data_IF_435796594993
#
_entry.id   IF_435796594993
#
_cell.length_a   1.000
_cell.length_b   1.000
_cell.length_c   1.000
_cell.angle_alpha   90.00
_cell.angle_beta   90.00
_cell.angle_gamma   90.00
#
_symmetry.space_group_name_H-M   'P 1'
#
loop_
_entity.id
_entity.type
_entity.pdbx_description
1 polymer ?
#
# COMPACT_ATOMS: atom_id res chain seq x y z
N UNK A 1 -28.06 16.16 -11.75
CA UNK A 1 -26.87 16.83 -11.55
C UNK A 1 -26.36 15.80 -9.74
N UNK A 2 -25.13 15.08 -10.34
CA UNK A 2 -24.61 15.05 -9.07
C UNK A 2 -23.31 15.92 -9.12
N UNK A 3 -23.48 16.81 -8.13
CA UNK A 3 -22.24 17.63 -7.64
C UNK A 3 -21.05 16.97 -7.71
N UNK A 4 -20.01 17.60 -9.09
CA UNK A 4 -18.40 17.06 -8.48
C UNK A 4 -17.89 16.61 -7.79
N UNK A 5 -18.08 17.92 -6.30
CA UNK A 5 -17.34 17.45 -5.09
C UNK A 5 -17.98 16.44 -4.67
N UNK A 6 -18.87 15.06 -5.06
CA UNK A 6 -18.90 13.67 -4.60
C UNK A 6 -18.17 12.78 -4.62
N UNK A 7 -16.82 13.20 -5.36
CA UNK A 7 -16.00 12.32 -5.81
C UNK A 7 -14.32 12.54 -4.63
N UNK A 8 -14.53 13.54 -4.61
CA UNK A 8 -13.33 14.60 -3.83
C UNK A 8 -13.01 13.53 -2.37
N UNK A 9 -12.03 12.72 -1.68
CA UNK A 9 -11.66 12.72 -0.38
C UNK A 9 -11.43 14.41 0.20
N UNK A 10 -12.53 14.79 0.88
CA UNK A 10 -12.54 15.93 1.03
C UNK A 10 -12.70 15.81 3.05
N UNK A 11 -12.54 14.92 3.45
CA UNK A 11 -12.75 14.93 5.22
C UNK A 11 -12.62 13.25 5.41
N UNK A 12 -11.76 12.70 6.26
CA UNK A 12 -11.27 11.58 7.34
C UNK A 12 -10.28 11.53 8.21
N UNK A 13 -9.74 10.00 8.93
CA UNK A 13 -8.63 9.64 9.19
C UNK A 13 -7.84 9.12 8.55
N UNK A 14 -6.06 9.55 8.04
CA UNK A 14 -5.23 9.46 7.11
C UNK A 14 -3.93 8.92 7.82
N UNK A 15 -3.33 7.91 7.83
CA UNK A 15 -2.55 7.42 8.67
C UNK A 15 -1.92 6.29 8.41
N UNK A 16 -1.54 5.06 9.43
CA UNK A 16 -1.27 3.97 9.47
C UNK A 16 -1.54 3.15 10.07
N UNK A 17 -1.37 1.57 10.21
CA UNK A 17 -1.41 0.74 10.84
C UNK A 17 -0.05 -0.13 11.07
N UNK A 18 0.91 -0.06 11.95
CA UNK A 18 2.17 -0.95 11.72
C UNK A 18 1.73 -2.36 11.92
N UNK A 19 2.66 -3.47 11.69
CA UNK A 19 2.27 -4.60 11.46
C UNK A 19 2.36 -5.29 12.26
N UNK A 20 2.74 -4.65 13.46
CA UNK A 20 2.57 -5.56 15.23
C UNK A 20 1.57 -5.08 15.71
N UNK A 21 0.60 -4.41 15.18
CA UNK A 21 -1.23 -4.29 15.76
C UNK A 21 -1.95 -5.72 15.54
N UNK A 22 -1.11 -6.61 14.72
CA UNK A 22 -1.91 -8.22 15.12
C UNK A 22 -1.61 -8.45 16.11
N UNK A 23 -0.71 -8.26 17.20
CA UNK A 23 -1.01 -9.08 18.51
C UNK A 23 -2.45 -8.41 19.51
N UNK A 24 -3.14 -7.19 18.62
CA UNK A 24 -4.32 -6.93 19.16
C UNK A 24 -5.30 -7.87 18.82
N UNK A 25 -5.37 -8.56 17.45
CA UNK A 25 -6.56 -9.24 16.99
C UNK A 25 -5.90 -10.86 16.78
N UNK A 26 -4.97 -11.24 17.15
CA UNK A 26 -4.71 -12.73 17.42
C UNK A 26 -4.15 -13.32 18.47
N UNK A 27 -3.69 -14.30 18.56
CA UNK A 27 -2.89 -14.87 19.54
C UNK A 27 -1.64 -15.30 19.48
N UNK A 28 -0.78 -13.90 18.84
CA UNK A 28 0.68 -14.31 18.63
C UNK A 28 1.88 -13.23 19.93
N UNK A 29 2.78 -13.83 20.15
CA UNK A 29 3.47 -13.12 21.32
C UNK A 29 4.99 -12.99 20.14
N UNK A 30 5.37 -11.28 19.95
CA UNK A 30 6.24 -11.05 19.15
C UNK A 30 7.56 -11.17 19.75
N UNK A 31 9.00 -11.58 19.72
CA UNK A 31 10.29 -11.64 20.51
C UNK A 31 10.39 -9.59 20.15
N UNK A 32 10.69 -9.38 21.45
CA UNK A 32 11.01 -7.87 21.51
C UNK A 32 12.42 -7.95 20.06
N UNK A 33 12.52 -6.79 19.27
CA UNK A 33 13.14 -6.69 18.53
C UNK A 33 13.84 -5.47 19.73
N UNK A 34 15.09 -5.59 19.48
CA UNK A 34 15.91 -4.16 19.93
C UNK A 34 16.44 -2.84 18.98
N UNK A 35 15.59 -3.17 17.91
CA UNK A 35 15.50 -1.95 17.09
C UNK A 35 14.18 -0.80 18.07
N UNK A 36 15.19 0.67 18.01
CA UNK A 36 14.59 1.63 18.88
C UNK A 36 13.68 2.50 18.26
N UNK A 37 13.26 2.30 17.38
CA UNK A 37 12.69 3.45 16.51
C UNK A 37 11.24 3.26 17.26
N UNK A 38 11.07 4.34 17.87
CA UNK A 38 9.71 4.69 18.75
C UNK A 38 8.86 5.19 17.72
N UNK A 39 8.29 4.15 16.90
CA UNK A 39 7.19 4.16 16.15
C UNK A 39 5.82 3.51 16.74
N UNK A 40 5.08 4.17 16.44
CA UNK A 40 3.69 3.72 16.96
C UNK A 40 3.06 2.62 16.22
N UNK A 41 2.12 1.68 17.13
CA UNK A 41 1.56 0.50 16.48
C UNK A 41 0.86 0.64 15.34
N UNK A 42 0.25 2.43 15.74
CA UNK A 42 -0.62 3.35 14.58
C UNK A 42 -0.81 4.30 14.81
N UNK A 43 -1.15 5.66 13.69
CA UNK A 43 -0.75 6.66 13.90
C UNK A 43 -2.24 7.35 12.92
N UNK A 44 -2.85 8.16 13.21
CA UNK A 44 -4.36 8.64 11.90
C UNK A 44 -4.14 10.28 12.88
N UNK A 45 -4.51 11.16 11.21
CA UNK A 45 -4.54 12.57 11.87
C UNK A 45 -5.98 12.73 11.09
N UNK A 46 -6.64 13.88 11.36
CA UNK A 46 -7.82 14.64 10.68
C UNK A 46 -6.77 15.46 10.47
N UNK A 47 -7.33 16.26 9.16
CA UNK A 47 -6.56 16.84 8.75
C UNK A 47 -7.74 18.02 8.58
N UNK A 48 -7.57 19.78 8.98
CA UNK A 48 -7.88 20.56 9.28
C UNK A 48 -7.37 21.70 7.46
N UNK A 49 -6.57 20.96 6.75
CA UNK A 49 -7.17 21.54 5.62
C UNK A 49 -6.78 20.56 4.37
N UNK A 50 -7.50 20.32 3.20
CA UNK A 50 -7.03 19.74 2.53
C UNK A 50 -6.97 20.07 1.13
N UNK A 51 -5.80 19.86 0.24
CA UNK A 51 -5.58 20.14 -1.22
C UNK A 51 -6.08 18.97 -1.80
N UNK A 52 -7.27 19.13 -2.92
CA UNK A 52 -7.47 18.05 -3.71
C UNK A 52 -7.07 18.42 -5.29
N UNK A 53 -6.05 17.63 -5.90
CA UNK A 53 -5.58 18.46 -7.47
C UNK A 53 -6.24 17.24 -8.24
N UNK A 54 -6.91 17.82 -9.02
CA UNK A 54 -7.59 16.75 -10.20
C UNK A 54 -6.84 17.12 -11.74
N UNK A 55 -5.57 16.30 -11.95
CA UNK A 55 -4.72 16.54 -12.92
C UNK A 55 -5.37 16.13 -14.53
N UNK A 56 -6.19 16.27 -14.25
CA UNK A 56 -7.19 15.84 -15.52
C UNK A 56 -7.64 17.15 -15.94
N UNK A 57 -8.79 17.89 -15.24
CA UNK A 57 -9.38 19.14 -15.20
C UNK A 57 -8.26 20.23 -15.25
N UNK A 58 -7.09 20.05 -14.51
CA UNK A 58 -6.11 20.89 -13.96
C UNK A 58 -7.05 22.06 -13.19
N UNK A 59 -7.20 21.56 -12.10
CA UNK A 59 -8.06 22.20 -11.37
C UNK A 59 -8.03 21.88 -9.55
N UNK A 60 -7.54 22.54 -8.95
CA UNK A 60 -7.45 22.37 -7.41
C UNK A 60 -8.53 23.06 -6.82
N UNK A 61 -8.91 21.67 -5.37
CA UNK A 61 -9.95 22.24 -4.57
C UNK A 61 -9.53 22.35 -3.05
N UNK A 62 -9.72 23.35 -2.59
CA UNK A 62 -9.15 23.66 -1.46
C UNK A 62 -10.74 23.48 -0.38
N UNK A 63 -10.12 22.55 0.19
CA UNK A 63 -11.35 21.90 1.67
C UNK A 63 -10.36 22.50 3.15
N UNK A 64 -11.38 23.58 3.89
CA UNK A 64 -11.34 23.32 5.40
C UNK A 64 -12.37 23.12 6.12
N UNK A 65 -11.96 21.71 7.25
CA UNK A 65 -12.69 21.06 7.64
C UNK A 65 -12.42 21.76 9.19
N UNK A 66 -13.57 22.25 9.62
CA UNK A 66 -13.75 23.28 10.71
C UNK A 66 -14.76 22.47 11.85
N UNK A 67 -14.35 22.55 13.32
CA UNK A 67 -15.72 22.60 14.19
C UNK A 67 -16.45 23.11 14.13
N UNK A 68 -17.86 22.93 14.32
CA UNK A 68 -18.65 23.72 14.96
C UNK A 68 -18.37 24.68 15.97
N UNK A 69 -18.68 26.00 15.48
CA UNK A 69 -18.46 27.07 16.22
C UNK A 69 -16.77 27.69 15.98
N UNK A 70 -15.93 27.22 15.39
CA UNK A 70 -15.09 27.62 14.90
C UNK A 70 -15.00 28.46 13.66
N UNK A 71 -14.09 29.48 14.06
CA UNK A 71 -13.68 30.69 13.03
C UNK A 71 -13.22 30.23 11.77
N UNK A 72 -13.52 30.30 10.39
CA UNK A 72 -12.79 29.93 9.38
C UNK A 72 -11.77 31.08 9.12
N UNK A 73 -10.39 31.29 9.06
CA UNK A 73 -9.72 32.24 9.20
C UNK A 73 -8.77 32.52 8.26
N UNK A 74 -8.29 31.28 7.85
CA UNK A 74 -6.38 31.02 7.56
C UNK A 74 -6.77 30.58 5.95
N UNK A 75 -7.62 30.15 5.24
CA UNK A 75 -7.51 29.89 4.10
C UNK A 75 -7.41 30.90 2.61
N UNK A 76 -6.82 31.86 2.90
CA UNK A 76 -6.54 33.02 1.96
C UNK A 76 -5.12 33.09 2.56
N UNK A 77 -4.18 32.40 3.68
CA UNK A 77 -3.23 32.50 4.04
C UNK A 77 -2.34 31.31 2.80
N UNK A 78 -3.65 29.94 3.27
CA UNK A 78 -3.22 28.92 2.22
C UNK A 78 -2.74 29.08 0.92
N UNK A 79 -3.99 30.14 -0.02
CA UNK A 79 -3.90 30.46 -1.06
C UNK A 79 -2.79 31.08 -1.55
N UNK A 80 -2.28 32.51 -0.59
CA UNK A 80 -0.94 32.77 -0.65
C UNK A 80 0.03 32.30 -1.02
N UNK A 81 0.20 31.25 -0.27
CA UNK A 81 1.45 30.37 0.05
C UNK A 81 1.45 29.40 -1.15
N UNK A 82 0.27 28.92 -1.85
CA UNK A 82 0.32 28.19 -2.66
C UNK A 82 0.64 28.96 -4.34
N UNK A 83 0.29 30.27 -4.56
CA UNK A 83 0.72 31.09 -5.62
C UNK A 83 2.19 31.68 -5.30
N UNK A 84 2.91 31.57 -4.19
CA UNK A 84 4.09 31.80 -3.99
C UNK A 84 5.53 30.33 -4.58
N UNK A 85 5.87 30.66 -5.50
CA UNK A 85 6.80 29.63 -6.27
C UNK A 85 7.95 29.76 -6.25
N UNK A 86 8.32 30.22 -4.75
CA UNK A 86 10.17 30.30 -4.30
C UNK A 86 10.04 28.71 -3.55
N UNK A 87 10.21 27.91 -3.96
CA UNK A 87 10.25 26.68 -3.25
C UNK A 87 11.71 26.04 -3.44
N UNK A 88 13.05 26.19 -2.83
CA UNK A 88 14.11 25.47 -2.57
C UNK A 88 13.77 24.07 -2.46
N UNK A 89 14.02 23.65 -4.08
CA UNK A 89 14.26 22.03 -3.83
C UNK A 89 15.95 21.84 -3.59
N UNK A 90 16.14 20.62 -2.69
CA UNK A 90 17.78 20.11 -1.98
C UNK A 90 17.79 19.15 -2.78
N UNK A 91 19.11 18.67 -3.25
CA UNK A 91 20.10 17.26 -3.74
C UNK A 91 19.19 16.57 -2.20
N UNK A 92 19.25 15.18 -2.54
CA UNK A 92 20.11 13.60 -1.42
C UNK A 92 21.35 13.11 -1.70
N UNK A 93 21.65 12.55 -0.92
CA UNK A 93 22.72 11.48 -1.42
C UNK A 93 23.00 10.32 -0.15
N UNK A 94 22.96 8.90 -0.32
CA UNK A 94 22.74 8.35 0.72
C UNK A 94 24.42 8.25 1.66
N UNK A 95 24.48 7.98 2.72
CA UNK A 95 25.94 8.17 3.70
C UNK A 95 26.29 6.31 4.23
N UNK A 96 27.26 5.96 4.18
CA UNK A 96 27.47 5.33 5.00
C UNK A 96 27.04 3.76 3.96
N UNK A 97 27.39 2.55 4.56
CA UNK A 97 27.01 1.40 3.72
C UNK A 97 25.54 0.80 4.06
N UNK A 98 25.02 0.17 3.11
CA UNK A 98 23.57 -0.42 3.42
C UNK A 98 23.69 -1.24 4.49
N UNK A 99 22.72 -2.09 5.58
CA UNK A 99 22.78 -2.76 6.49
C UNK A 99 21.33 -3.42 6.55
N UNK A 100 21.83 -4.69 6.73
CA UNK A 100 20.50 -5.95 6.20
C UNK A 100 20.29 -6.32 8.27
N UNK A 101 18.94 -6.41 8.17
CA UNK A 101 18.66 -6.89 9.57
C UNK A 101 18.86 -9.04 9.78
N UNK A 102 19.43 -9.48 8.18
CA UNK A 102 19.43 -10.62 7.88
C UNK A 102 20.36 -10.67 6.49
N UNK A 103 21.98 -11.38 6.89
CA UNK A 103 22.93 -12.03 6.06
C UNK A 103 21.99 -12.54 4.73
N UNK A 104 22.76 -12.91 3.83
CA UNK A 104 21.63 -13.28 2.41
C UNK A 104 21.74 -15.10 2.75
N UNK A 105 23.12 -15.63 3.49
CA UNK A 105 23.01 -16.97 4.56
C UNK A 105 21.71 -17.22 5.42
N UNK A 106 22.19 -16.53 6.02
CA UNK A 106 21.01 -16.53 7.54
C UNK A 106 19.41 -16.29 6.18
N UNK A 107 19.16 -15.70 5.51
CA UNK A 107 17.58 -15.49 5.07
C UNK A 107 17.49 -16.38 4.37
N UNK A 108 18.33 -17.56 3.50
CA UNK A 108 17.86 -18.69 2.82
C UNK A 108 18.30 -19.49 3.70
N UNK A 109 19.12 -19.33 4.88
CA UNK A 109 18.63 -21.13 6.35
C UNK A 109 17.18 -20.44 6.93
N UNK A 110 16.35 -19.35 7.08
CA UNK A 110 14.86 -18.80 7.01
C UNK A 110 13.84 -19.64 6.03
N UNK A 111 14.13 -19.60 5.06
CA UNK A 111 13.31 -20.14 3.90
C UNK A 111 13.62 -21.72 3.60
N UNK A 112 15.06 -22.18 4.10
CA UNK A 112 14.70 -23.92 4.48
C UNK A 112 13.99 -24.38 5.12
N UNK A 113 14.41 -23.62 6.44
CA UNK A 113 13.41 -23.59 7.82
C UNK A 113 11.59 -23.72 7.23
N UNK A 114 11.39 -22.68 6.97
CA UNK A 114 10.12 -22.33 6.34
C UNK A 114 9.47 -23.61 5.54
N UNK A 115 10.30 -24.19 4.00
CA UNK A 115 9.82 -25.22 3.55
C UNK A 115 9.77 -26.22 3.92
N UNK A 116 10.10 -26.80 5.33
CA UNK A 116 10.36 -28.06 6.16
C UNK A 116 8.87 -27.74 7.16
N UNK A 117 8.36 -26.54 7.34
CA UNK A 117 7.40 -26.63 7.56
C UNK A 117 5.20 -26.60 7.04
N UNK A 118 6.19 -26.06 5.69
CA UNK A 118 4.90 -26.15 4.59
C UNK A 118 5.35 -27.79 4.38
N UNK A 119 6.41 -28.29 4.48
CA UNK A 119 6.28 -29.60 4.04
C UNK A 119 5.73 -30.78 4.74
N UNK A 120 5.64 -30.57 5.99
CA UNK A 120 4.93 -30.89 7.46
C UNK A 120 3.72 -30.58 7.53
N UNK A 121 3.27 -29.66 6.68
CA UNK A 121 1.28 -29.52 6.66
C UNK A 121 0.97 -28.02 7.86
N UNK A 122 2.14 -27.76 8.09
CA UNK A 122 2.23 -26.67 9.31
C UNK A 122 1.36 -25.42 9.09
N UNK A 123 2.21 -25.00 7.30
CA UNK A 123 1.04 -23.85 6.57
C UNK A 123 1.31 -24.18 5.11
N UNK A 124 0.70 -23.41 4.63
CA UNK A 124 0.53 -23.78 3.28
C UNK A 124 1.39 -22.84 2.51
N UNK A 125 1.32 -21.59 3.02
CA UNK A 125 2.40 -20.61 2.67
C UNK A 125 2.79 -19.64 3.90
N UNK A 126 4.33 -19.01 3.46
CA UNK A 126 4.46 -18.11 4.39
C UNK A 126 5.42 -17.31 3.65
N UNK A 127 5.03 -15.80 4.37
CA UNK A 127 5.83 -14.88 3.06
C UNK A 127 6.81 -14.58 4.40
N UNK A 128 8.75 -14.84 4.06
CA UNK A 128 9.45 -14.57 5.06
C UNK A 128 10.02 -13.22 4.41
N UNK A 129 10.10 -11.99 5.36
CA UNK A 129 10.82 -10.76 4.88
C UNK A 129 12.47 -10.09 5.72
N UNK A 130 13.24 -9.23 5.13
CA UNK A 130 14.51 -8.89 5.90
C UNK A 130 14.20 -7.61 5.72
N UNK A 131 14.66 -6.47 6.49
CA UNK A 131 14.92 -5.54 6.35
C UNK A 131 16.04 -4.66 5.96
N UNK A 132 15.83 -3.71 5.44
CA UNK A 132 17.41 -2.61 4.51
C UNK A 132 17.35 -1.73 5.16
N UNK A 133 18.52 -1.20 5.68
CA UNK A 133 18.57 -0.16 6.14
C UNK A 133 19.83 1.03 5.45
N UNK A 134 19.86 2.29 5.34
CA UNK A 134 21.02 3.18 4.75
C UNK A 134 20.87 4.78 5.21
N UNK A 135 22.00 5.38 5.62
CA UNK A 135 21.85 6.85 6.21
C UNK A 135 21.75 7.44 4.88
N UNK A 136 21.26 8.85 5.18
CA UNK A 136 21.40 9.42 3.95
C UNK A 136 21.23 10.80 4.12
N UNK A 137 21.78 12.07 3.83
CA UNK A 137 21.57 13.16 3.79
C UNK A 137 21.37 14.54 2.91
N UNK A 138 20.25 15.30 3.45
CA UNK A 138 19.74 15.81 2.10
C UNK A 138 18.11 15.97 2.02
N UNK A 139 17.26 16.25 1.38
CA UNK A 139 15.92 16.30 1.22
C UNK A 139 15.50 15.14 1.17
N UNK A 140 14.62 14.98 2.01
CA UNK A 140 13.32 13.98 2.68
C UNK A 140 12.57 13.69 1.47
N UNK A 141 11.93 14.41 0.99
CA UNK A 141 10.85 14.78 0.04
C UNK A 141 11.23 14.14 -1.28
N UNK A 142 12.62 15.08 -1.55
CA UNK A 142 13.38 14.09 -2.89
C UNK A 142 13.62 12.55 -2.99
N UNK A 143 13.78 12.23 -1.78
CA UNK A 143 14.11 10.60 -2.00
C UNK A 143 12.62 10.37 -2.52
N UNK A 144 11.69 10.32 -1.69
CA UNK A 144 10.12 10.03 -2.49
C UNK A 144 10.21 10.30 -3.66
N UNK A 145 10.14 11.59 -4.08
CA UNK A 145 10.05 11.99 -5.61
C UNK A 145 10.65 11.25 -6.39
N UNK A 146 12.09 10.80 -6.30
CA UNK A 146 12.67 9.88 -6.41
C UNK A 146 12.02 8.38 -6.73
N UNK A 147 11.77 7.79 -5.12
CA UNK A 147 10.99 6.43 -5.60
C UNK A 147 9.62 6.44 -6.30
N UNK A 148 8.93 7.88 -6.44
CA UNK A 148 8.01 8.19 -7.24
C UNK A 148 8.01 7.77 -8.75
N UNK A 149 9.16 8.75 -8.95
CA UNK A 149 9.70 8.26 -10.49
C UNK A 149 9.93 7.14 -10.89
N UNK A 150 10.81 6.27 -10.30
CA UNK A 150 11.61 4.79 -10.46
C UNK A 150 10.38 4.28 -10.49
N UNK A 151 9.55 4.22 -9.55
CA UNK A 151 8.62 2.74 -9.26
C UNK A 151 7.00 3.81 -8.95
N UNK A 152 6.41 4.34 -9.97
CA UNK A 152 5.14 4.58 -10.03
C UNK A 152 4.36 3.56 -9.56
N UNK A 153 2.83 3.30 -8.66
CA UNK A 153 2.21 2.97 -8.27
C UNK A 153 1.29 3.62 -7.90
N UNK A 154 0.14 2.76 -8.04
CA UNK A 154 -1.75 3.10 -8.16
C UNK A 154 -1.83 3.80 -6.20
N UNK A 155 -0.85 3.43 -5.33
CA UNK A 155 -1.00 4.08 -4.03
C UNK A 155 0.31 4.88 -3.41
N UNK A 156 0.54 5.90 -3.82
CA UNK A 156 1.60 6.50 -3.36
C UNK A 156 1.53 7.83 -1.90
N UNK A 157 2.36 7.64 -1.39
CA UNK A 157 1.43 8.29 0.26
C UNK A 157 3.11 8.74 0.72
N UNK A 158 2.80 9.82 1.05
CA UNK A 158 3.91 10.54 2.02
C UNK A 158 3.62 11.00 3.07
N UNK A 159 3.84 11.00 4.31
CA UNK A 159 3.76 11.13 5.90
C UNK A 159 4.41 12.19 6.69
N UNK A 160 4.74 13.14 7.07
CA UNK A 160 5.43 13.75 7.62
C UNK A 160 5.16 14.05 9.19
N UNK A 161 5.49 12.95 10.08
CA UNK A 161 5.15 13.00 11.66
C UNK A 161 6.09 13.69 12.07
N UNK A 162 6.91 14.72 11.71
CA UNK A 162 8.12 15.40 12.49
C UNK A 162 9.04 14.68 12.66
N UNK A 163 8.92 13.67 13.69
CA UNK A 163 10.06 12.82 14.50
C UNK A 163 10.15 11.67 13.68
N UNK A 164 9.35 11.56 12.81
CA UNK A 164 10.12 10.28 11.64
C UNK A 164 8.84 10.56 10.36
N UNK A 165 9.09 10.34 9.16
CA UNK A 165 8.53 10.25 7.88
C UNK A 165 8.16 8.84 7.35
N UNK A 166 7.00 8.45 7.05
CA UNK A 166 6.34 7.70 6.27
C UNK A 166 6.11 7.68 4.84
N UNK A 167 6.75 7.08 3.94
CA UNK A 167 6.70 7.47 2.49
C UNK A 167 6.84 6.25 1.90
N UNK A 168 5.83 6.18 0.63
CA UNK A 168 6.01 4.47 -0.17
C UNK A 168 4.83 4.94 -1.09
N UNK A 169 5.68 3.43 -2.31
CA UNK A 169 5.26 3.64 -3.28
C UNK A 169 4.33 2.12 -3.58
N UNK A 170 2.76 1.73 -2.94
CA UNK A 170 2.02 0.43 -2.80
C UNK A 170 2.05 0.29 -3.52
N UNK A 171 1.85 -1.30 -4.53
CA UNK A 171 1.22 -1.75 -5.76
C UNK A 171 0.06 -2.27 -5.38
N UNK A 172 -0.24 -2.47 -3.88
CA UNK A 172 -1.59 -2.83 -3.77
C UNK A 172 -2.32 -2.72 -2.40
N UNK A 173 -3.63 -2.64 -2.29
CA UNK A 173 -4.62 -2.22 -1.32
C UNK A 173 -4.90 -3.70 -0.37
N UNK A 174 -4.64 -3.30 0.65
CA UNK A 174 -4.95 -4.39 2.01
C UNK A 174 -6.43 -4.62 1.63
N UNK A 175 -7.22 -3.44 1.52
CA UNK A 175 -8.78 -3.89 1.60
C UNK A 175 -9.51 -2.18 1.32
N UNK A 176 -10.42 -2.33 0.54
CA UNK A 176 -11.15 -1.38 -0.04
C UNK A 176 -12.75 -1.26 0.06
N UNK A 177 -12.92 0.18 0.88
CA UNK A 177 -14.48 0.49 1.49
C UNK A 177 -15.19 0.95 0.90
N UNK A 178 -16.29 1.16 0.04
CA UNK A 178 -17.09 2.26 -0.92
C UNK A 178 -18.67 1.86 -0.57
N UNK A 179 -19.45 2.54 -0.61
CA UNK A 179 -20.85 2.97 0.05
C UNK A 179 -21.16 1.49 0.38
N UNK A 180 -21.07 1.05 1.34
CA UNK A 180 -21.23 0.06 2.32
C UNK A 180 -20.21 -1.22 1.96
N UNK A 181 -20.09 -1.60 0.51
CA UNK A 181 -19.42 -2.48 0.18
C UNK A 181 -17.51 -2.57 0.26
N UNK A 182 -16.67 -3.60 1.09
CA UNK A 182 -15.85 -4.29 1.13
C UNK A 182 -14.99 -4.64 0.32
N UNK A 183 -14.16 -4.71 0.05
CA UNK A 183 -13.06 -5.54 -1.40
C UNK A 183 -12.13 -5.88 -0.88
N UNK A 184 -11.79 -6.90 -1.32
CA UNK A 184 -10.21 -7.47 -1.09
C UNK A 184 -9.67 -8.25 -2.99
N UNK A 185 -8.41 -7.72 -2.91
CA UNK A 185 -7.86 -7.66 -4.59
C UNK A 185 -6.72 -8.84 -3.98
N UNK A 186 -7.03 -9.73 -4.24
CA UNK A 186 -6.19 -11.33 -4.48
C UNK A 186 -5.11 -11.35 -5.66
N UNK A 187 -4.03 -11.30 -5.19
CA UNK A 187 -3.11 -11.45 -6.39
C UNK A 187 -2.23 -12.51 -6.55
N UNK A 188 -2.10 -13.00 -7.18
CA UNK A 188 -1.04 -14.22 -7.59
C UNK A 188 -0.66 -14.27 -9.08
N UNK A 189 0.65 -14.82 -8.84
CA UNK A 189 1.05 -14.86 -10.63
C UNK A 189 1.55 -13.68 -10.90
N UNK A 190 3.06 -13.26 -11.21
CA UNK A 190 3.64 -11.91 -11.34
C UNK A 190 4.83 -12.84 -11.98
N UNK A 191 4.98 -11.78 -13.50
CA UNK A 191 5.71 -12.12 -14.84
C UNK A 191 6.11 -10.62 -15.17
N UNK A 192 7.21 -10.43 -15.89
CA UNK A 192 7.41 -9.22 -16.18
C UNK A 192 7.52 -8.97 -17.60
N UNK A 193 6.49 -7.43 -17.86
CA UNK A 193 6.36 -7.73 -18.96
C UNK A 193 7.04 -7.15 -20.33
N UNK A 194 7.12 -8.04 -21.44
CA UNK A 194 8.07 -7.85 -22.56
C UNK A 194 8.17 -6.27 -23.26
N UNK A 195 6.86 -5.91 -23.51
CA UNK A 195 6.52 -5.06 -24.01
C UNK A 195 5.64 -5.26 -25.72
N UNK A 196 5.64 -6.73 -26.16
CA UNK A 196 5.41 -6.88 -26.70
C UNK A 196 3.86 -7.76 -26.40
N UNK A 197 2.72 -7.13 -26.67
CA UNK A 197 1.33 -7.20 -26.18
C UNK A 197 0.95 -8.77 -26.47
N UNK A 198 0.99 -9.51 -27.94
CA UNK A 198 0.86 -10.52 -28.58
C UNK A 198 1.42 -11.78 -27.81
N UNK A 199 2.98 -11.19 -27.05
CA UNK A 199 3.68 -12.57 -26.22
C UNK A 199 3.05 -11.83 -24.79
N UNK A 200 2.78 -11.20 -24.27
CA UNK A 200 2.33 -10.65 -23.28
C UNK A 200 1.14 -11.32 -22.59
N UNK A 201 0.55 -11.18 -23.75
CA UNK A 201 -1.35 -11.96 -23.60
C UNK A 201 -1.39 -13.48 -23.95
N UNK A 202 0.31 -14.01 -24.56
CA UNK A 202 0.28 -15.25 -24.54
C UNK A 202 0.43 -16.11 -23.28
N UNK A 203 1.74 -15.24 -22.68
CA UNK A 203 2.44 -15.83 -21.60
C UNK A 203 1.15 -15.33 -20.09
N UNK A 204 0.33 -14.66 -20.62
CA UNK A 204 -0.72 -14.29 -19.55
C UNK A 204 -1.45 -15.07 -19.39
N UNK A 205 -2.07 -16.11 -20.44
CA UNK A 205 -3.07 -17.37 -20.83
C UNK A 205 -2.40 -18.67 -20.38
N UNK A 206 -1.22 -18.43 -20.39
CA UNK A 206 0.09 -19.67 -20.45
C UNK A 206 0.25 -19.88 -18.48
N UNK A 207 -0.39 -19.04 -17.83
CA UNK A 207 0.18 -18.58 -16.53
C UNK A 207 -1.78 -18.34 -15.84
N UNK A 208 -2.75 -18.59 -16.40
CA UNK A 208 -3.61 -18.58 -16.09
C UNK A 208 -4.30 -20.54 -16.52
N UNK A 209 -3.39 -20.88 -17.01
CA UNK A 209 -3.33 -21.87 -17.22
C UNK A 209 -2.37 -23.01 -16.11
N UNK A 210 -1.36 -22.66 -15.70
CA UNK A 210 -0.88 -23.40 -14.43
C UNK A 210 -1.79 -23.78 -13.41
N UNK A 211 -1.44 -25.18 -13.13
CA UNK A 211 -2.26 -25.90 -12.31
C UNK A 211 -1.85 -25.07 -11.04
N UNK A 212 -0.80 -24.59 -10.92
CA UNK A 212 0.21 -24.57 -9.06
C UNK A 212 0.31 -23.16 -8.95
N UNK A 213 0.30 -21.93 -10.18
CA UNK A 213 -0.26 -21.00 -9.85
C UNK A 213 -2.03 -20.70 -9.72
N UNK A 214 -2.66 -21.60 -10.28
CA UNK A 214 -3.75 -21.64 -10.04
C UNK A 214 -4.33 -21.96 -8.66
N UNK A 215 -3.71 -22.89 -8.17
CA UNK A 215 -4.59 -23.02 -7.03
C UNK A 215 -3.64 -22.54 -5.49
N UNK A 216 -2.25 -21.74 -5.77
CA UNK A 216 -2.35 -20.76 -4.94
C UNK A 216 -2.66 -19.83 -5.14
N UNK A 217 -3.72 -19.43 -6.20
CA UNK A 217 -4.05 -17.88 -6.34
C UNK A 217 -5.63 -18.21 -5.36
N UNK A 218 -6.68 -19.95 -5.88
CA UNK A 218 -7.68 -20.04 -5.38
C UNK A 218 -7.35 -20.29 -3.84
N UNK A 219 -6.15 -20.36 -2.95
CA UNK A 219 -6.06 -20.60 -1.56
C UNK A 219 -6.55 -19.16 -1.33
N UNK A 220 -5.87 -17.76 -2.10
CA UNK A 220 -5.72 -16.58 -1.49
C UNK A 220 -7.06 -16.04 -1.58
N UNK A 221 -7.83 -16.51 -3.03
CA UNK A 221 -9.01 -15.84 -2.59
C UNK A 221 -9.70 -16.68 -1.47
N UNK A 222 -9.99 -17.98 -1.08
CA UNK A 222 -11.07 -18.54 -0.10
C UNK A 222 -10.44 -17.66 1.67
N UNK A 223 -9.12 -17.49 1.18
CA UNK A 223 -8.35 -16.35 2.45
C UNK A 223 -9.51 -15.32 2.58
N UNK A 224 -9.60 -14.63 1.36
CA UNK A 224 -10.27 -13.25 1.47
C UNK A 224 -11.53 -13.92 1.59
N UNK A 225 -12.30 -14.34 1.32
CA UNK A 225 -13.65 -14.98 1.54
C UNK A 225 -13.47 -14.88 2.90
N UNK A 226 -13.02 -15.92 3.29
CA UNK A 226 -12.91 -16.01 5.36
C UNK A 226 -13.04 -14.69 6.25
N UNK A 227 -12.00 -14.05 5.82
CA UNK A 227 -11.60 -12.59 5.68
C UNK A 227 -13.05 -12.08 6.12
N UNK A 228 -13.40 -11.78 5.30
CA UNK A 228 -14.89 -10.89 4.61
C UNK A 228 -16.20 -11.47 5.48
N UNK A 229 -15.88 -12.91 5.46
CA UNK A 229 -17.16 -13.52 6.11
C UNK A 229 -17.06 -13.46 7.30
N UNK A 230 -16.15 -12.85 8.20
CA UNK A 230 -15.77 -12.30 9.79
C UNK A 230 -17.13 -11.10 10.34
N UNK A 231 -17.22 -10.30 9.15
CA UNK A 231 -17.80 -8.91 9.35
C UNK A 231 -18.66 -8.35 8.38
N UNK A 232 -18.67 -9.06 7.03
CA UNK A 232 -20.30 -9.23 5.62
C UNK A 232 -20.48 -9.76 5.58
N UNK A 233 -21.61 -9.69 5.63
CA UNK A 233 -22.75 -10.81 4.74
C UNK A 233 -22.48 -10.99 3.45
N UNK A 234 -23.10 -11.91 2.30
CA UNK A 234 -23.26 -12.12 0.99
C UNK A 234 -21.59 -11.97 0.36
N UNK A 235 -20.59 -12.49 1.06
CA UNK A 235 -19.59 -12.57 0.40
C UNK A 235 -18.99 -13.24 -0.87
N UNK A 236 -19.14 -12.64 -1.95
CA UNK A 236 -19.12 -12.91 -3.24
C UNK A 236 -17.72 -12.93 -4.07
N UNK A 237 -17.03 -13.57 -4.53
CA UNK A 237 -16.21 -13.42 -5.85
C UNK A 237 -16.79 -12.89 -7.10
N UNK A 238 -16.14 -11.56 -7.14
CA UNK A 238 -16.97 -11.16 -8.73
C UNK A 238 -15.75 -10.23 -9.51
N UNK A 239 -14.97 -11.33 -9.73
CA UNK A 239 -13.82 -11.37 -10.57
C UNK A 239 -12.57 -12.48 -10.34
N UNK A 240 -12.48 -13.23 -10.95
CA UNK A 240 -11.76 -14.50 -10.76
C UNK A 240 -10.76 -14.82 -12.01
N UNK A 241 -9.11 -14.41 -11.78
CA UNK A 241 -8.33 -14.45 -11.93
C UNK A 241 -8.16 -13.68 -13.55
N UNK A 242 -8.62 -12.83 -13.38
CA UNK A 242 -8.53 -11.16 -14.45
C UNK A 242 -7.10 -10.87 -14.53
N UNK A 243 -6.61 -10.79 -15.52
CA UNK A 243 -5.09 -10.41 -16.26
C UNK A 243 -5.16 -8.71 -16.05
N UNK A 244 -4.20 -8.55 -15.05
CA UNK A 244 -3.82 -7.04 -14.94
C UNK A 244 -2.48 -6.62 -15.34
N UNK A 245 -2.68 -5.48 -16.25
CA UNK A 245 -1.43 -5.05 -16.66
C UNK A 245 -0.93 -3.64 -16.23
N UNK A 246 -0.09 -3.97 -15.72
CA UNK A 246 0.88 -2.99 -14.93
C UNK A 246 2.34 -2.21 -15.33
N UNK A 247 2.61 -1.29 -14.98
CA UNK A 247 3.83 -0.77 -15.83
C UNK A 247 4.99 -1.25 -16.37
N UNK A 248 5.07 -2.78 -15.50
CA UNK A 248 6.19 -3.38 -15.78
C UNK A 248 6.02 -4.91 -15.51
N UNK A 249 4.56 -4.78 -14.78
CA UNK A 249 3.98 -6.53 -14.49
C UNK A 249 2.79 -6.82 -15.34
N UNK A 250 2.82 -7.71 -15.01
CA UNK A 250 1.41 -8.62 -15.17
C UNK A 250 1.27 -9.30 -14.24
N UNK A 251 -0.11 -9.32 -14.19
CA UNK A 251 -0.97 -10.11 -12.34
C UNK A 251 -2.03 -10.81 -13.26
N UNK A 252 -2.53 -12.24 -11.94
CA UNK A 252 -3.76 -12.90 -12.01
C UNK A 252 -4.52 -11.58 -10.93
N UNK A 253 -5.26 -11.12 -11.17
CA UNK A 253 -6.20 -10.82 -10.05
C UNK A 253 -7.41 -10.95 -9.96
N UNK A 254 -7.95 -10.90 -8.56
CA UNK A 254 -9.41 -11.27 -8.26
C UNK A 254 -10.04 -10.85 -7.67
N UNK A 255 -11.29 -10.25 -7.25
CA UNK A 255 -11.97 -9.67 -6.28
C UNK A 255 -13.32 -10.08 -5.75
N UNK A 256 -12.94 -10.29 -4.38
CA UNK A 256 -13.63 -10.88 -3.55
C UNK A 256 -13.86 -9.53 -2.61
N UNK A 257 -15.54 -9.55 -2.82
CA UNK A 257 -16.36 -8.06 -1.69
C UNK A 257 -17.73 -8.61 -1.22
N UNK A 258 -18.07 -8.01 0.10
CA UNK A 258 -19.01 -8.70 1.19
C UNK A 258 -19.84 -7.13 1.13
N UNK A 259 -20.82 -7.00 1.97
CA UNK A 259 -21.56 -6.40 2.34
C UNK A 259 -22.08 -6.41 3.42
N UNK A 260 -22.00 -5.15 4.60
CA UNK A 260 -22.17 -5.20 6.11
C UNK A 260 -23.78 -4.40 5.78
#
# INVERSE_FOLDING_TARGET
DESPVKKIIHNGLFGYFAWDITRFFEDISFRERADEKNIPAMQYHLYRYIIAIDHFKNQITLFENSFEGSKADELDDLIYLMQNKDFNTFKFKPSGDERSTLTDQEFKDLVNVMKTHISRGDVFQIVPSRGFSQAFKGDEFNVYRCLRSINPSPYLFYFDYGNFRLFGSSPEAQISISKGEASIFPIAGTFKRTGNDDEDAAAAKALEQDPKESAEHVMLVDLARNDLSRHCDAVEVKAFKEIQYYSHLIHLVSRVSGRG
#
